data_IF_016438300054
#
_entry.id   IF_016438300054
#
_cell.length_a   1.000
_cell.length_b   1.000
_cell.length_c   1.000
_cell.angle_alpha   90.00
_cell.angle_beta   90.00
_cell.angle_gamma   90.00
#
_symmetry.space_group_name_H-M   'P 1'
#
loop_
_entity.id
_entity.type
_entity.pdbx_description
1 polymer ?
#
# COMPACT_ATOMS: atom_id res chain seq x y z
N UNK A 1 -0.59 -57.46 -5.03
CA UNK A 1 -0.66 -56.43 -4.04
C UNK A 1 -1.21 -54.99 -4.90
N UNK A 2 -2.39 -54.73 -4.51
CA UNK A 2 -2.97 -53.63 -5.84
C UNK A 2 -3.05 -52.63 -5.29
N UNK A 3 -2.97 -51.85 -6.05
CA UNK A 3 -2.65 -50.06 -5.58
C UNK A 3 -4.14 -49.58 -5.86
N UNK A 4 -4.20 -48.91 -4.69
CA UNK A 4 -5.83 -48.07 -4.38
C UNK A 4 -5.39 -46.88 -5.08
N UNK A 5 -6.07 -46.82 -5.97
CA UNK A 5 -6.43 -45.06 -6.02
C UNK A 5 -7.32 -44.44 -5.89
N UNK A 6 -7.43 -42.86 -5.02
CA UNK A 6 -7.97 -41.95 -4.32
C UNK A 6 -9.45 -41.87 -5.24
N UNK A 7 -10.55 -41.96 -4.38
CA UNK A 7 -11.88 -41.76 -5.40
C UNK A 7 -11.94 -40.17 -5.33
N UNK A 8 -12.18 -39.60 -6.93
CA UNK A 8 -12.45 -38.23 -6.82
C UNK A 8 -14.55 -38.15 -6.57
N UNK A 9 -15.12 -36.86 -5.46
CA UNK A 9 -16.43 -36.65 -5.73
C UNK A 9 -16.79 -36.02 -6.48
N UNK A 10 -17.95 -36.29 -6.45
CA UNK A 10 -18.57 -35.48 -8.17
C UNK A 10 -18.69 -34.42 -8.37
N UNK A 11 -18.70 -33.33 -9.08
CA UNK A 11 -18.80 -31.97 -8.84
C UNK A 11 -20.44 -31.71 -9.63
N UNK A 12 -20.80 -30.90 -8.40
CA UNK A 12 -22.42 -30.50 -8.23
C UNK A 12 -22.38 -29.61 -9.36
N UNK A 13 -22.94 -29.47 -10.42
CA UNK A 13 -23.06 -28.32 -11.50
C UNK A 13 -24.33 -27.78 -11.10
N UNK A 14 -24.26 -25.97 -10.36
CA UNK A 14 -25.14 -25.26 -10.30
C UNK A 14 -25.58 -24.60 -11.40
N UNK A 15 -26.74 -24.52 -11.56
CA UNK A 15 -27.93 -23.78 -12.60
C UNK A 15 -26.97 -22.06 -13.16
N UNK A 16 -27.16 -21.96 -14.04
CA UNK A 16 -26.70 -20.40 -14.54
C UNK A 16 -27.95 -19.31 -14.19
N UNK A 17 -28.49 -18.46 -13.07
CA UNK A 17 -29.32 -17.93 -12.72
C UNK A 17 -29.34 -16.76 -13.80
N UNK A 18 -30.32 -16.67 -15.04
CA UNK A 18 -30.27 -15.54 -15.62
C UNK A 18 -31.41 -14.45 -14.44
N UNK A 19 -30.23 -13.81 -15.45
CA UNK A 19 -30.53 -11.96 -14.62
C UNK A 19 -31.78 -11.28 -16.10
N UNK A 20 -33.24 -11.13 -15.43
CA UNK A 20 -33.96 -10.37 -16.54
C UNK A 20 -32.97 -9.17 -16.45
N UNK A 21 -33.27 -8.90 -18.10
CA UNK A 21 -32.60 -7.60 -18.52
C UNK A 21 -33.80 -6.45 -18.11
N UNK A 22 -33.54 -5.76 -17.08
CA UNK A 22 -34.44 -4.65 -17.10
C UNK A 22 -34.30 -3.78 -17.93
N UNK A 23 -35.46 -3.64 -18.73
CA UNK A 23 -35.11 -2.26 -20.25
C UNK A 23 -34.98 -0.72 -19.11
N UNK A 24 -34.02 -0.09 -19.32
CA UNK A 24 -33.81 1.47 -19.11
C UNK A 24 -34.35 2.25 -19.97
N UNK A 25 -35.71 2.94 -20.01
CA UNK A 25 -36.37 3.74 -20.68
C UNK A 25 -35.24 4.50 -20.96
N UNK A 26 -35.07 5.06 -22.32
CA UNK A 26 -34.27 6.24 -22.09
C UNK A 26 -34.98 7.72 -21.98
N UNK A 27 -34.31 8.43 -20.78
CA UNK A 27 -34.64 10.26 -21.04
C UNK A 27 -35.03 10.28 -19.57
N UNK A 28 -33.44 10.36 -19.39
CA UNK A 28 -32.97 11.24 -18.21
C UNK A 28 -31.60 11.70 -18.27
N UNK A 29 -31.26 12.41 -18.87
CA UNK A 29 -29.89 13.06 -18.28
C UNK A 29 -30.01 14.73 -18.80
N UNK A 30 -29.87 16.17 -18.04
CA UNK A 30 -28.25 15.72 -17.53
C UNK A 30 -27.98 16.79 -16.30
N UNK A 31 -26.89 16.56 -15.98
CA UNK A 31 -25.84 17.93 -15.19
C UNK A 31 -26.16 17.68 -13.69
N UNK A 32 -25.07 17.33 -12.87
CA UNK A 32 -24.36 18.05 -11.53
C UNK A 32 -22.97 17.37 -11.58
N UNK A 33 -21.73 17.07 -12.32
CA UNK A 33 -20.43 16.80 -11.55
C UNK A 33 -19.84 17.39 -10.20
N UNK A 34 -20.70 17.69 -9.39
CA UNK A 34 -20.20 17.73 -7.73
C UNK A 34 -18.92 17.03 -7.63
N UNK A 35 -18.24 17.44 -6.88
CA UNK A 35 -16.89 16.39 -6.74
C UNK A 35 -17.48 15.74 -5.33
N UNK A 36 -17.72 14.68 -5.24
CA UNK A 36 -18.16 13.47 -4.56
C UNK A 36 -17.21 13.25 -3.10
N UNK A 37 -17.52 14.36 -2.01
CA UNK A 37 -17.07 14.41 -1.06
C UNK A 37 -17.14 13.26 -0.08
N UNK A 38 -18.15 12.33 -0.65
CA UNK A 38 -19.04 11.47 0.26
C UNK A 38 -17.66 10.47 0.28
N UNK A 39 -17.10 10.50 -0.18
CA UNK A 39 -15.58 8.87 -0.73
C UNK A 39 -14.93 9.01 0.11
N UNK A 40 -15.09 9.40 0.95
CA UNK A 40 -13.67 9.77 1.92
C UNK A 40 -13.53 8.61 2.83
N UNK A 41 -13.03 7.65 2.77
CA UNK A 41 -12.97 5.97 3.82
C UNK A 41 -13.43 6.83 4.83
N UNK A 42 -14.05 6.79 5.28
CA UNK A 42 -14.55 7.94 6.75
C UNK A 42 -15.46 6.50 7.68
N UNK A 43 -15.42 5.41 7.46
CA UNK A 43 -15.66 4.15 7.87
C UNK A 43 -14.28 3.43 8.50
N UNK A 44 -13.99 4.16 9.55
CA UNK A 44 -12.58 3.66 10.63
C UNK A 44 -13.33 1.90 10.58
N UNK A 45 -12.61 0.53 11.01
CA UNK A 45 -13.36 -0.46 11.01
C UNK A 45 -13.72 -0.40 11.69
N UNK A 46 -15.58 -1.45 12.22
CA UNK A 46 -16.06 -1.26 12.92
C UNK A 46 -15.55 -2.55 14.28
N UNK A 47 -14.96 -1.87 15.29
CA UNK A 47 -14.55 -2.30 15.96
C UNK A 47 -15.33 -3.42 16.82
N UNK A 48 -14.94 -4.56 16.04
CA UNK A 48 -15.85 -6.04 16.72
C UNK A 48 -16.49 -5.77 17.99
N UNK A 49 -17.38 -5.81 18.20
CA UNK A 49 -18.28 -5.86 19.24
C UNK A 49 -17.63 -6.65 20.73
N UNK A 50 -18.06 -5.65 22.08
CA UNK A 50 -17.58 -6.35 23.08
C UNK A 50 -18.20 -6.98 23.77
N UNK A 51 -17.51 -8.19 23.08
CA UNK A 51 -18.33 -9.66 23.77
C UNK A 51 -17.96 -9.24 25.48
N UNK A 52 -18.50 -9.97 25.97
CA UNK A 52 -19.18 -9.32 27.77
C UNK A 52 -18.14 -10.78 28.02
N UNK A 53 -16.95 -10.14 28.34
CA UNK A 53 -15.58 -11.47 28.52
C UNK A 53 -16.56 -12.27 30.24
N UNK A 54 -16.64 -13.57 29.99
CA UNK A 54 -16.30 -14.38 31.07
C UNK A 54 -15.29 -14.10 32.29
N UNK A 55 -16.11 -14.47 33.25
CA UNK A 55 -15.55 -14.59 34.66
C UNK A 55 -14.04 -14.91 34.60
N UNK A 56 -13.92 -16.33 34.03
CA UNK A 56 -13.32 -17.24 33.64
C UNK A 56 -11.57 -17.15 32.65
N UNK A 57 -12.71 -16.59 31.67
CA UNK A 57 -11.50 -15.74 30.46
C UNK A 57 -11.02 -14.67 30.99
N UNK A 58 -11.68 -14.15 31.94
CA UNK A 58 -10.96 -12.18 32.86
C UNK A 58 -9.48 -13.26 33.48
N UNK A 59 -9.99 -14.11 34.14
CA UNK A 59 -9.10 -14.44 35.12
C UNK A 59 -7.97 -14.82 34.73
N UNK A 60 -7.94 -15.60 33.46
CA UNK A 60 -7.00 -16.37 32.80
C UNK A 60 -6.38 -15.31 32.15
N UNK A 61 -7.04 -14.05 31.29
CA UNK A 61 -5.89 -13.07 30.60
C UNK A 61 -5.05 -12.34 31.71
N UNK A 62 -6.04 -11.78 33.09
CA UNK A 62 -5.05 -11.53 34.28
C UNK A 62 -3.59 -12.44 34.35
N UNK A 63 -4.19 -13.62 34.58
CA UNK A 63 -2.97 -14.66 35.41
C UNK A 63 -1.75 -14.75 33.77
N UNK A 64 -2.07 -14.56 32.74
CA UNK A 64 -1.31 -15.13 31.75
C UNK A 64 -0.71 -13.71 31.56
N UNK A 65 -1.13 -12.40 31.53
CA UNK A 65 -0.53 -11.15 31.65
C UNK A 65 0.41 -11.06 32.64
N UNK A 66 0.26 -11.42 34.07
CA UNK A 66 0.98 -11.43 34.71
C UNK A 66 1.70 -12.47 34.98
N UNK A 67 1.68 -13.51 34.62
CA UNK A 67 3.00 -14.94 34.11
C UNK A 67 3.78 -14.29 33.18
N UNK A 68 3.77 -13.54 32.18
CA UNK A 68 4.29 -13.12 30.84
C UNK A 68 5.49 -11.66 31.46
N UNK A 69 5.54 -11.12 33.24
CA UNK A 69 6.35 -9.96 33.41
C UNK A 69 7.22 -10.34 34.00
N UNK A 70 8.24 -9.97 33.98
CA UNK A 70 9.85 -9.62 34.19
C UNK A 70 9.65 -9.64 35.69
N UNK A 71 8.77 -8.69 36.35
CA UNK A 71 8.44 -8.21 37.20
C UNK A 71 8.00 -9.17 38.38
N UNK A 72 7.26 -10.50 37.22
CA UNK A 72 6.97 -11.62 38.28
C UNK A 72 7.81 -12.96 38.55
N UNK A 73 8.53 -12.88 37.61
CA UNK A 73 9.38 -13.65 37.21
C UNK A 73 10.80 -13.54 38.47
N UNK A 74 10.83 -12.26 38.70
CA UNK A 74 11.65 -11.40 40.01
C UNK A 74 10.78 -11.59 41.46
N UNK A 75 9.61 -11.64 41.27
CA UNK A 75 8.85 -11.89 42.74
C UNK A 75 9.22 -12.93 43.16
N UNK A 76 8.56 -14.47 42.29
CA UNK A 76 8.85 -15.44 42.54
C UNK A 76 10.50 -15.98 42.92
N UNK A 77 11.39 -15.35 42.21
CA UNK A 77 12.93 -15.72 42.59
C UNK A 77 12.90 -14.92 44.05
N UNK A 78 12.36 -14.55 44.58
CA UNK A 78 12.58 -13.66 46.34
C UNK A 78 11.91 -14.64 47.08
N UNK A 79 11.01 -15.07 46.36
CA UNK A 79 9.81 -15.48 47.43
C UNK A 79 10.33 -17.29 47.97
N UNK A 80 10.94 -18.30 46.40
CA UNK A 80 12.19 -18.80 46.71
C UNK A 80 12.96 -18.94 47.56
N UNK A 81 14.29 -17.50 47.10
CA UNK A 81 14.93 -17.89 48.23
C UNK A 81 14.81 -17.19 49.76
N UNK A 82 13.43 -16.56 49.80
CA UNK A 82 13.00 -16.22 50.89
C UNK A 82 12.58 -17.49 51.59
N UNK A 83 11.96 -18.48 51.26
CA UNK A 83 11.77 -19.58 52.03
C UNK A 83 12.65 -20.64 52.01
N UNK A 84 13.66 -20.89 51.31
CA UNK A 84 14.68 -21.35 51.48
C UNK A 84 15.82 -20.82 52.51
N UNK A 85 16.25 -19.32 52.77
CA UNK A 85 16.56 -18.65 54.04
C UNK A 85 15.94 -18.79 55.09
N UNK A 86 14.43 -19.00 55.40
CA UNK A 86 13.73 -19.07 56.49
C UNK A 86 13.88 -20.55 57.41
N UNK A 87 13.92 -21.09 56.39
CA UNK A 87 13.82 -23.12 56.56
C UNK A 87 15.26 -23.14 56.84
N UNK A 88 16.04 -22.23 55.95
CA UNK A 88 17.95 -22.55 56.65
C UNK A 88 18.65 -21.87 57.80
N UNK A 89 18.15 -20.84 58.28
CA UNK A 89 18.47 -20.41 59.11
C UNK A 89 18.19 -21.03 60.61
N UNK A 90 19.64 -21.08 61.32
CA UNK A 90 19.63 -21.58 63.00
C UNK A 90 18.89 -21.01 63.70
N UNK A 91 17.69 -21.32 64.02
CA UNK A 91 16.97 -20.61 65.33
C UNK A 91 15.49 -20.48 64.95
N UNK A 92 14.92 -20.78 63.86
CA UNK A 92 13.78 -20.74 63.66
C UNK A 92 13.02 -22.16 63.43
N UNK A 93 12.05 -22.18 63.75
CA UNK A 93 11.27 -23.42 63.48
C UNK A 93 11.29 -24.08 62.00
N UNK A 94 12.20 -25.28 61.71
CA UNK A 94 12.12 -26.16 60.48
C UNK A 94 11.10 -26.25 59.94
N UNK A 95 9.85 -25.56 59.45
CA UNK A 95 8.87 -26.19 58.42
C UNK A 95 9.08 -27.52 57.55
N UNK A 96 10.01 -26.76 56.42
CA UNK A 96 10.20 -27.38 55.97
C UNK A 96 11.73 -27.84 55.39
N UNK A 97 12.33 -28.84 55.95
CA UNK A 97 13.39 -29.45 56.11
C UNK A 97 14.09 -29.74 54.75
N UNK A 98 15.44 -30.26 54.60
CA UNK A 98 15.66 -30.09 52.69
C UNK A 98 15.67 -31.88 52.90
N UNK A 99 14.83 -32.48 52.18
CA UNK A 99 15.13 -31.37 50.49
C UNK A 99 13.72 -30.78 50.26
N UNK A 100 12.90 -29.81 50.89
CA UNK A 100 11.65 -28.85 50.55
C UNK A 100 10.94 -29.54 49.93
N UNK A 101 10.36 -30.85 50.69
CA UNK A 101 9.04 -31.03 49.99
C UNK A 101 7.46 -30.37 49.93
N UNK A 102 7.30 -29.11 50.91
CA UNK A 102 6.02 -28.26 50.60
C UNK A 102 6.56 -27.75 49.59
N UNK A 103 7.54 -27.21 49.38
CA UNK A 103 8.07 -26.16 48.34
C UNK A 103 8.07 -26.75 46.97
N UNK A 104 8.38 -27.93 47.09
CA UNK A 104 8.20 -28.65 45.91
C UNK A 104 6.87 -29.31 45.28
N UNK A 105 5.74 -29.71 46.13
CA UNK A 105 4.60 -30.08 46.35
C UNK A 105 3.73 -28.01 45.70
N UNK A 106 3.96 -27.39 46.23
CA UNK A 106 3.31 -26.21 45.90
C UNK A 106 3.58 -25.84 44.37
N UNK A 107 5.28 -25.91 43.94
CA UNK A 107 5.04 -25.59 42.64
C UNK A 107 4.99 -26.36 41.18
N UNK A 108 4.95 -27.50 41.74
CA UNK A 108 4.66 -28.28 40.91
C UNK A 108 2.87 -28.67 40.82
N UNK A 109 2.52 -28.18 41.70
CA UNK A 109 1.12 -27.91 41.35
C UNK A 109 0.55 -26.43 40.48
N UNK A 110 1.30 -25.11 40.67
CA UNK A 110 1.14 -23.71 40.31
C UNK A 110 1.63 -24.46 38.69
N UNK A 111 2.56 -24.90 38.42
CA UNK A 111 2.84 -25.20 36.87
C UNK A 111 1.94 -26.34 36.48
N UNK A 112 0.79 -27.13 36.60
CA UNK A 112 0.07 -28.15 36.26
C UNK A 112 -1.15 -26.74 35.98
N UNK A 113 -1.40 -26.09 37.20
CA UNK A 113 -2.43 -25.40 36.96
C UNK A 113 -2.21 -24.04 35.93
N UNK A 114 -1.22 -24.01 35.53
CA UNK A 114 -0.53 -22.66 34.58
C UNK A 114 -0.76 -23.08 32.79
N UNK A 115 -0.61 -24.63 32.93
CA UNK A 115 -0.42 -25.09 31.37
C UNK A 115 -2.37 -24.46 30.80
N UNK A 116 -3.30 -25.28 31.38
CA UNK A 116 -4.75 -24.98 30.78
C UNK A 116 -4.95 -23.72 30.92
N UNK A 117 -4.64 -22.66 31.71
CA UNK A 117 -4.85 -21.13 32.04
C UNK A 117 -4.47 -20.68 30.58
N UNK A 118 -2.61 -20.69 30.54
CA UNK A 118 -1.85 -19.88 28.90
C UNK A 118 -2.95 -20.81 28.16
N UNK A 119 -3.50 -22.38 27.93
CA UNK A 119 -3.95 -22.63 26.97
C UNK A 119 -5.62 -21.85 26.30
N UNK A 120 -5.95 -21.17 27.54
CA UNK A 120 -7.41 -21.24 27.30
C UNK A 120 -6.78 -19.52 26.69
N UNK A 121 -5.71 -18.85 27.47
CA UNK A 121 -5.81 -17.17 26.88
C UNK A 121 -5.45 -17.29 25.28
N UNK A 122 -4.55 -18.55 25.42
CA UNK A 122 -3.78 -18.70 23.92
C UNK A 122 -5.14 -19.29 22.76
N UNK A 123 -5.70 -19.79 23.22
CA UNK A 123 -7.35 -19.97 22.29
C UNK A 123 -7.72 -18.91 21.90
N UNK A 124 -8.33 -18.11 22.73
CA UNK A 124 -9.17 -16.86 22.70
C UNK A 124 -8.52 -15.99 21.79
N UNK A 125 -7.05 -15.77 22.00
CA UNK A 125 -5.72 -14.51 21.26
C UNK A 125 -6.07 -15.14 19.60
N UNK A 126 -5.79 -16.32 19.44
CA UNK A 126 -5.70 -16.79 18.50
C UNK A 126 -6.72 -17.13 17.97
N UNK A 127 -8.27 -16.63 18.02
CA UNK A 127 -9.50 -16.36 17.69
C UNK A 127 -9.34 -14.89 17.14
N UNK A 128 -9.26 -14.11 18.05
CA UNK A 128 -8.86 -12.52 17.87
C UNK A 128 -8.18 -12.53 16.93
N UNK A 129 -6.88 -13.06 16.54
CA UNK A 129 -5.94 -12.61 15.67
C UNK A 129 -6.69 -13.42 14.43
N UNK A 130 -7.23 -14.56 14.10
CA UNK A 130 -7.50 -14.72 12.99
C UNK A 130 -8.26 -14.32 11.89
N UNK A 131 -9.97 -13.26 13.45
CA UNK A 131 -10.71 -12.24 12.53
C UNK A 131 -9.77 -11.30 12.48
N UNK A 132 -8.87 -10.70 12.82
CA UNK A 132 -7.62 -9.43 12.53
C UNK A 132 -7.06 -9.52 10.99
N UNK A 133 -6.79 -11.23 10.85
CA UNK A 133 -5.67 -11.37 9.54
C UNK A 133 -6.79 -11.19 8.44
N UNK A 134 -8.20 -11.79 8.77
CA UNK A 134 -9.07 -11.90 7.71
C UNK A 134 -9.49 -10.30 7.49
N UNK A 135 -9.91 -9.53 8.45
CA UNK A 135 -10.38 -7.67 8.29
C UNK A 135 -8.37 -7.30 7.28
N UNK A 136 -7.87 -7.51 8.10
CA UNK A 136 -6.30 -6.67 7.59
C UNK A 136 -6.44 -7.45 6.29
N UNK A 137 -6.67 -8.62 5.71
CA UNK A 137 -6.72 -9.30 4.00
C UNK A 137 -7.32 -8.36 3.27
N UNK A 138 -8.75 -7.93 3.69
CA UNK A 138 -9.82 -7.33 3.12
C UNK A 138 -9.30 -5.61 2.81
N UNK A 139 -8.97 -5.31 3.99
CA UNK A 139 -8.11 -4.01 3.42
C UNK A 139 -7.25 -3.83 3.10
N UNK A 140 -6.63 -4.76 2.76
CA UNK A 140 -5.33 -4.63 1.75
C UNK A 140 -5.64 -5.22 0.30
N UNK A 141 -6.52 -5.85 -0.15
CA UNK A 141 -7.36 -6.00 -1.18
C UNK A 141 -8.08 -4.74 -1.90
N UNK A 142 -8.35 -4.15 -0.90
CA UNK A 142 -9.62 -2.93 -1.25
C UNK A 142 -8.34 -1.55 -1.15
N UNK A 143 -7.26 -1.76 -0.61
CA UNK A 143 -6.23 -1.06 -0.25
C UNK A 143 -5.28 -0.63 -2.59
N UNK A 144 -5.09 -2.20 -2.63
CA UNK A 144 -4.89 -2.13 -3.85
C UNK A 144 -5.71 -1.79 -5.19
N UNK A 145 -7.26 -1.93 -4.96
CA UNK A 145 -8.14 -1.61 -5.72
C UNK A 145 -8.01 -0.32 -5.86
N UNK A 146 -8.00 0.54 -4.76
CA UNK A 146 -8.07 2.09 -4.77
C UNK A 146 -6.81 2.79 -5.35
N UNK A 147 -5.57 2.20 -5.35
CA UNK A 147 -4.59 2.44 -5.82
C UNK A 147 -4.23 1.96 -7.51
N UNK A 148 -4.97 0.99 -7.78
CA UNK A 148 -5.09 0.87 -9.18
C UNK A 148 -6.19 1.52 -10.14
N UNK A 149 -7.40 2.14 -9.14
CA UNK A 149 -8.48 3.35 -9.96
C UNK A 149 -7.72 4.71 -9.68
N UNK A 150 -6.73 4.94 -8.74
CA UNK A 150 -5.86 5.85 -8.87
C UNK A 150 -4.65 6.19 -9.83
N UNK A 151 -4.58 5.25 -10.04
CA UNK A 151 -2.96 5.29 -11.35
C UNK A 151 -4.08 5.37 -12.59
N UNK A 152 -5.46 4.68 -13.02
CA UNK A 152 -6.09 4.60 -13.88
C UNK A 152 -6.75 6.55 -14.37
N UNK A 153 -7.14 6.65 -13.27
CA UNK A 153 -7.32 8.58 -13.34
C UNK A 153 -6.02 9.16 -13.36
N UNK A 154 -5.05 9.19 -13.10
CA UNK A 154 -3.75 9.77 -13.39
C UNK A 154 -3.29 9.63 -14.57
N UNK A 155 -3.70 8.40 -15.25
CA UNK A 155 -3.69 8.06 -16.30
C UNK A 155 -4.22 8.97 -17.61
N UNK A 156 -5.39 8.60 -17.40
CA UNK A 156 -7.01 9.40 -18.32
C UNK A 156 -6.10 11.20 -18.16
N UNK A 157 -6.24 11.45 -16.68
CA UNK A 157 -5.55 12.91 -17.12
C UNK A 157 -4.18 13.50 -18.11
N UNK A 158 -3.36 12.31 -17.79
CA UNK A 158 -1.82 12.05 -18.31
C UNK A 158 -2.25 12.24 -19.93
N UNK A 159 -3.54 11.20 -20.66
CA UNK A 159 -4.17 11.67 -21.79
C UNK A 159 -4.13 12.50 -22.57
N UNK A 160 -5.48 13.14 -21.42
CA UNK A 160 -6.23 14.21 -21.46
C UNK A 160 -5.13 15.68 -21.64
N UNK A 161 -4.03 15.67 -21.37
CA UNK A 161 -3.27 16.90 -21.28
C UNK A 161 -2.11 16.35 -22.60
N UNK A 162 -1.86 15.58 -22.88
CA UNK A 162 -1.11 15.23 -24.45
C UNK A 162 -1.92 15.58 -25.16
N UNK A 163 -3.04 15.12 -25.09
CA UNK A 163 -4.12 15.65 -26.60
C UNK A 163 -4.12 16.80 -26.47
N UNK A 164 -4.07 17.69 -25.56
CA UNK A 164 -4.19 19.19 -25.40
C UNK A 164 -2.80 19.60 -25.94
N UNK A 165 -1.47 18.97 -25.59
CA UNK A 165 -0.32 19.55 -26.22
C UNK A 165 -0.01 19.39 -27.21
N UNK A 166 -0.89 18.61 -27.95
CA UNK A 166 -0.59 17.89 -29.58
C UNK A 166 -1.62 18.71 -30.12
N UNK A 167 -2.63 18.93 -29.82
CA UNK A 167 -3.22 19.90 -30.52
C UNK A 167 -2.83 21.42 -30.66
N UNK A 168 -2.10 21.87 -29.64
CA UNK A 168 -1.13 23.29 -30.07
C UNK A 168 0.15 23.13 -30.81
N UNK A 169 0.54 22.25 -30.32
CA UNK A 169 1.57 22.32 -32.03
C UNK A 169 0.74 21.70 -33.42
N UNK A 170 -0.05 21.06 -33.55
CA UNK A 170 -0.43 21.25 -34.57
C UNK A 170 -1.09 22.42 -34.99
N UNK A 171 -1.73 23.35 -34.78
CA UNK A 171 -1.78 24.86 -34.62
C UNK A 171 -0.51 25.23 -35.36
N UNK A 172 0.57 25.15 -34.10
CA UNK A 172 1.69 26.08 -34.90
C UNK A 172 2.40 25.56 -35.54
N UNK A 173 1.80 24.02 -36.32
CA UNK A 173 2.10 23.85 -37.49
C UNK A 173 1.62 24.12 -38.77
N UNK A 174 0.53 24.47 -38.94
CA UNK A 174 -0.77 24.97 -40.33
C UNK A 174 -0.33 26.78 -39.59
N UNK A 175 0.38 27.17 -38.76
CA UNK A 175 0.46 28.46 -38.90
C UNK A 175 1.86 28.78 -40.13
N UNK A 176 2.52 27.67 -39.62
CA UNK A 176 4.16 27.49 -39.91
C UNK A 176 3.81 27.74 -41.68
N UNK A 177 3.18 26.37 -41.66
CA UNK A 177 2.66 26.27 -43.51
C UNK A 177 1.71 27.11 -44.00
N UNK A 178 0.84 28.07 -43.22
CA UNK A 178 0.12 28.88 -44.40
C UNK A 178 1.24 30.92 -44.50
N UNK A 179 2.73 30.38 -43.67
CA UNK A 179 3.56 30.85 -43.47
C UNK A 179 4.61 31.05 -44.87
N UNK A 180 5.01 29.72 -45.03
CA UNK A 180 5.80 29.17 -46.06
C UNK A 180 5.21 29.42 -47.24
N UNK A 181 3.68 29.14 -46.99
CA UNK A 181 2.54 29.28 -48.64
C UNK A 181 2.69 31.20 -49.33
N UNK A 182 2.47 31.52 -47.79
CA UNK A 182 2.30 33.15 -48.35
C UNK A 182 3.81 33.47 -48.25
N UNK A 183 4.82 33.55 -48.39
CA UNK A 183 6.14 33.79 -48.70
C UNK A 183 7.01 33.04 -50.02
N UNK A 184 5.85 32.41 -50.62
CA UNK A 184 6.22 31.68 -52.45
C UNK A 184 5.70 33.20 -53.10
N UNK A 185 4.57 33.79 -52.48
CA UNK A 185 3.40 34.28 -53.71
C UNK A 185 4.23 35.90 -54.07
N UNK A 186 4.93 36.46 -52.88
CA UNK A 186 5.16 37.21 -52.67
C UNK A 186 7.04 37.89 -53.13
N UNK A 187 7.19 37.20 -53.90
CA UNK A 187 8.75 37.18 -54.40
C UNK A 187 8.43 38.21 -55.87
N UNK A 188 8.81 39.10 -55.37
CA UNK A 188 8.50 40.84 -56.34
C UNK A 188 9.99 40.08 -57.84
N UNK A 189 9.80 40.88 -59.02
CA UNK A 189 10.92 40.37 -59.82
C UNK A 189 11.90 40.41 -59.82
N UNK A 190 13.34 39.72 -60.05
CA UNK A 190 14.14 39.70 -59.92
C UNK A 190 15.33 41.29 -60.65
N UNK A 191 15.22 41.97 -59.71
CA UNK A 191 16.35 42.84 -60.23
C UNK A 191 17.72 43.06 -60.83
N UNK A 192 18.09 43.14 -61.86
CA UNK A 192 19.24 43.03 -62.06
C UNK A 192 20.19 44.17 -61.98
N UNK A 193 21.30 44.36 -61.70
CA UNK A 193 22.00 44.98 -61.44
C UNK A 193 23.12 44.87 -62.07
N UNK A 194 24.25 45.11 -63.07
CA UNK A 194 25.26 44.98 -63.51
C UNK A 194 25.82 43.26 -63.20
N UNK A 195 25.08 42.51 -63.50
CA UNK A 195 25.62 41.11 -64.03
C UNK A 195 26.50 40.73 -62.78
N UNK A 196 26.15 40.88 -61.22
CA UNK A 196 27.20 39.91 -59.97
C UNK A 196 25.57 39.55 -59.81
N UNK A 197 25.95 38.36 -59.27
CA UNK A 197 24.69 37.10 -58.71
C UNK A 197 24.66 36.84 -57.23
N UNK A 198 23.76 37.97 -56.35
CA UNK A 198 23.82 38.20 -55.11
C UNK A 198 22.89 36.97 -54.24
N UNK A 199 23.52 36.01 -53.88
CA UNK A 199 22.89 34.81 -53.30
C UNK A 199 21.81 35.49 -52.00
N UNK A 200 20.78 35.20 -51.65
CA UNK A 200 19.92 35.45 -50.61
C UNK A 200 20.65 35.20 -49.70
N UNK A 201 20.68 36.22 -48.40
CA UNK A 201 21.00 36.09 -47.09
C UNK A 201 19.92 35.35 -45.71
N UNK A 202 20.54 34.21 -45.94
CA UNK A 202 19.81 33.13 -45.08
C UNK A 202 18.67 34.47 -44.02
N UNK A 203 17.26 34.13 -43.79
CA UNK A 203 17.00 35.49 -42.82
C UNK A 203 16.69 34.45 -40.64
N UNK A 204 17.68 32.86 -41.17
CA UNK A 204 17.63 32.37 -40.29
C UNK A 204 18.62 32.76 -38.87
N UNK A 205 18.68 33.32 -38.04
CA UNK A 205 19.90 33.64 -36.74
C UNK A 205 20.84 32.39 -37.34
N UNK A 206 22.14 32.62 -37.23
CA UNK A 206 23.28 31.96 -37.65
C UNK A 206 23.42 31.04 -36.39
N UNK A 207 23.32 29.59 -36.99
CA UNK A 207 23.98 28.74 -35.77
C UNK A 207 24.77 28.87 -35.01
N UNK A 208 25.27 28.78 -33.61
CA UNK A 208 26.36 29.24 -32.97
C UNK A 208 27.52 28.74 -33.77
N UNK A 209 27.65 27.67 -33.88
CA UNK A 209 28.80 27.64 -34.77
C UNK A 209 29.11 27.87 -36.45
N UNK A 210 28.27 28.59 -37.13
CA UNK A 210 27.94 29.15 -38.16
C UNK A 210 28.47 30.70 -37.81
N UNK A 211 28.39 31.31 -37.38
CA UNK A 211 28.56 32.22 -36.26
C UNK A 211 29.80 32.57 -36.33
N UNK A 212 30.65 31.33 -35.08
CA UNK A 212 31.92 30.59 -34.69
C UNK A 212 32.96 31.03 -35.80
N UNK A 213 32.41 29.85 -37.08
CA UNK A 213 33.26 29.92 -38.73
C UNK A 213 33.38 31.02 -39.03
N UNK A 214 32.63 31.84 -38.91
CA UNK A 214 32.46 33.68 -40.14
C UNK A 214 33.68 34.21 -39.71
N UNK A 215 33.15 34.52 -37.83
CA UNK A 215 34.29 35.20 -37.56
C UNK A 215 36.01 34.85 -37.15
N UNK A 216 36.12 33.60 -37.53
CA UNK A 216 37.27 32.85 -37.93
C UNK A 216 37.92 33.13 -39.44
N UNK A 217 37.37 33.11 -40.05
CA UNK A 217 37.02 33.08 -41.49
C UNK A 217 37.85 34.50 -41.87
N UNK A 218 36.81 35.77 -41.21
CA UNK A 218 37.16 37.30 -41.13
C UNK A 218 38.39 37.35 -40.44
N UNK A 219 38.71 36.74 -39.22
CA UNK A 219 40.63 36.81 -38.59
C UNK A 219 40.94 36.47 -39.60
N UNK A 220 40.94 35.35 -40.11
CA UNK A 220 41.96 34.84 -41.34
C UNK A 220 42.34 35.52 -42.53
N UNK A 221 41.48 36.47 -43.12
CA UNK A 221 41.62 37.58 -43.93
C UNK A 221 42.29 38.57 -44.02
N UNK A 222 42.64 38.74 -42.54
CA UNK A 222 43.27 40.10 -41.77
C UNK A 222 44.38 40.20 -41.53
N UNK A 223 45.31 39.34 -41.88
CA UNK A 223 46.55 38.85 -41.96
C UNK A 223 47.43 38.79 -43.20
#
# INVERSE_FOLDING_TARGET
>A
MTLARPRQTPVEREKPIIHARQERTPGDRPAKTSPDRDNLPTKAPETVSTSKLTFGQKLADAMAARVGSWTFVIGQTVVLTGWIGANTIPGLPHWDESPFILLNLMFSFASAYTAPVVLMSQNRQSDEEREQAANNHLVNVRTAESIELLHRKIDELQARLSIADNATVAEEKNVSTRIEEKTTVNSLPLVTFDGVLFKPLPIAPPSPNQALNLYRQLESDEL
#
